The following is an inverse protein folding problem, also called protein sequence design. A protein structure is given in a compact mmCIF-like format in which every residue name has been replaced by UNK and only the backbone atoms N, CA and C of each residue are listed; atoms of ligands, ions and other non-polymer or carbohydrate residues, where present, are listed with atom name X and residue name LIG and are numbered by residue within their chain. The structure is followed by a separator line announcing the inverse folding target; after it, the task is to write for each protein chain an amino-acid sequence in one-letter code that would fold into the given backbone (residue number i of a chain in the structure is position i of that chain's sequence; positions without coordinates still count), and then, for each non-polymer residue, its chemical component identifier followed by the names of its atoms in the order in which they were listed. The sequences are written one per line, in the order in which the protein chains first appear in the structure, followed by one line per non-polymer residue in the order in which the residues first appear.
data_IF_392485294463
#
_entry.id   IF_392485294463
#
_cell.length_a   1.000
_cell.length_b   1.000
_cell.length_c   1.000
_cell.angle_alpha   90.00
_cell.angle_beta   90.00
_cell.angle_gamma   90.00
#
_symmetry.space_group_name_H-M   'P 1'
#
loop_
_entity.id
_entity.type
_entity.pdbx_description
1 polymer ?
2 polymer ?
3 non-polymer ?
4 non-polymer ?
5 water ?
#
# COMPACT_ATOMS: atom_id res chain seq x y z
N UNK A 1 -9.91 -18.77 -12.51
CA UNK A 1 -10.85 -18.81 -11.41
C UNK A 1 -12.24 -18.35 -11.81
N UNK A 2 -12.95 -17.71 -10.87
CA UNK A 2 -14.37 -17.41 -11.09
C UNK A 2 -14.58 -16.37 -12.18
N UNK A 3 -13.57 -15.55 -12.50
CA UNK A 3 -13.71 -14.54 -13.55
C UNK A 3 -13.11 -14.99 -14.87
N UNK A 4 -12.75 -16.29 -14.97
CA UNK A 4 -12.03 -16.77 -16.14
C UNK A 4 -12.77 -16.65 -17.46
N UNK A 5 -14.10 -16.66 -17.43
CA UNK A 5 -14.87 -16.57 -18.66
C UNK A 5 -15.19 -15.15 -19.10
N UNK A 6 -14.82 -14.13 -18.31
CA UNK A 6 -15.12 -12.77 -18.70
C UNK A 6 -13.93 -12.12 -19.38
N UNK A 7 -14.22 -11.33 -20.43
CA UNK A 7 -13.19 -10.61 -21.18
C UNK A 7 -12.41 -9.69 -20.25
N UNK A 8 -11.09 -9.59 -20.49
CA UNK A 8 -10.26 -8.65 -19.72
C UNK A 8 -10.88 -7.26 -19.72
N UNK A 9 -11.25 -6.77 -20.92
CA UNK A 9 -11.78 -5.41 -21.00
C UNK A 9 -13.05 -5.24 -20.17
N UNK A 10 -13.92 -6.27 -20.16
CA UNK A 10 -15.16 -6.18 -19.38
C UNK A 10 -14.87 -6.19 -17.88
N UNK A 11 -13.84 -6.94 -17.46
CA UNK A 11 -13.46 -6.94 -16.05
C UNK A 11 -12.99 -5.55 -15.62
N UNK A 12 -12.23 -4.87 -16.49
CA UNK A 12 -11.74 -3.53 -16.17
C UNK A 12 -12.90 -2.55 -16.11
N UNK A 13 -13.79 -2.61 -17.11
CA UNK A 13 -14.97 -1.76 -17.13
C UNK A 13 -15.82 -1.98 -15.88
N UNK A 14 -16.03 -3.25 -15.50
CA UNK A 14 -16.81 -3.56 -14.31
C UNK A 14 -16.10 -3.13 -13.02
N UNK A 15 -14.77 -3.19 -12.99
CA UNK A 15 -14.04 -2.68 -11.84
C UNK A 15 -14.32 -1.20 -11.65
N UNK A 16 -14.34 -0.43 -12.74
CA UNK A 16 -14.60 1.00 -12.67
C UNK A 16 -16.03 1.27 -12.22
N UNK A 17 -16.98 0.47 -12.71
CA UNK A 17 -18.37 0.60 -12.26
C UNK A 17 -18.49 0.30 -10.76
N UNK A 18 -17.84 -0.79 -10.32
CA UNK A 18 -17.84 -1.15 -8.92
C UNK A 18 -17.29 -0.03 -8.05
N UNK A 19 -16.22 0.62 -8.51
CA UNK A 19 -15.68 1.75 -7.76
C UNK A 19 -16.72 2.84 -7.61
N UNK A 20 -17.40 3.18 -8.71
CA UNK A 20 -18.43 4.22 -8.64
C UNK A 20 -19.54 3.83 -7.69
N UNK A 21 -19.90 2.54 -7.65
CA UNK A 21 -20.92 2.03 -6.77
C UNK A 21 -20.43 1.75 -5.34
N UNK A 22 -19.14 2.00 -5.07
CA UNK A 22 -18.51 1.73 -3.78
C UNK A 22 -18.63 0.27 -3.38
N UNK A 23 -18.55 -0.63 -4.37
CA UNK A 23 -18.59 -2.07 -4.16
C UNK A 23 -17.18 -2.61 -4.28
N UNK A 24 -16.41 -2.44 -3.21
CA UNK A 24 -14.96 -2.64 -3.31
C UNK A 24 -14.60 -4.12 -3.35
N UNK A 25 -15.40 -4.98 -2.70
CA UNK A 25 -15.14 -6.41 -2.80
C UNK A 25 -15.31 -6.88 -4.24
N UNK A 26 -16.40 -6.47 -4.90
CA UNK A 26 -16.56 -6.76 -6.32
C UNK A 26 -15.40 -6.17 -7.13
N UNK A 27 -15.04 -4.92 -6.86
CA UNK A 27 -13.96 -4.26 -7.57
C UNK A 27 -12.68 -5.06 -7.49
N UNK A 28 -12.35 -5.55 -6.29
CA UNK A 28 -11.16 -6.37 -6.10
C UNK A 28 -11.26 -7.67 -6.86
N UNK A 29 -12.43 -8.32 -6.86
CA UNK A 29 -12.56 -9.59 -7.58
C UNK A 29 -12.43 -9.40 -9.09
N UNK A 30 -12.96 -8.30 -9.63
CA UNK A 30 -12.82 -8.00 -11.05
C UNK A 30 -11.34 -7.75 -11.39
N UNK A 31 -10.64 -6.98 -10.55
CA UNK A 31 -9.23 -6.71 -10.83
C UNK A 31 -8.37 -7.95 -10.66
N UNK A 32 -8.67 -8.81 -9.68
CA UNK A 32 -7.97 -10.09 -9.57
C UNK A 32 -8.14 -10.90 -10.84
N UNK A 33 -9.37 -10.97 -11.35
CA UNK A 33 -9.60 -11.65 -12.61
C UNK A 33 -8.84 -11.03 -13.76
N UNK A 34 -8.75 -9.69 -13.80
CA UNK A 34 -7.99 -9.03 -14.85
C UNK A 34 -6.50 -9.37 -14.75
N UNK A 35 -5.95 -9.37 -13.54
CA UNK A 35 -4.55 -9.74 -13.36
C UNK A 35 -4.31 -11.14 -13.85
N UNK A 36 -5.22 -12.06 -13.51
CA UNK A 36 -5.03 -13.47 -13.86
C UNK A 36 -5.15 -13.72 -15.35
N UNK A 37 -5.53 -12.71 -16.15
CA UNK A 37 -5.43 -12.88 -17.60
C UNK A 37 -3.99 -12.97 -18.08
N UNK A 38 -3.03 -12.56 -17.26
CA UNK A 38 -1.62 -12.74 -17.57
C UNK A 38 -0.96 -11.59 -18.30
N UNK A 39 -1.70 -10.57 -18.71
CA UNK A 39 -1.10 -9.41 -19.35
C UNK A 39 -0.65 -8.40 -18.28
N UNK A 40 0.42 -7.66 -18.58
CA UNK A 40 0.82 -6.59 -17.66
C UNK A 40 -0.32 -5.56 -17.52
N UNK A 41 -0.32 -4.82 -16.42
CA UNK A 41 -1.34 -3.80 -16.16
C UNK A 41 -0.83 -2.41 -16.53
N UNK A 42 -1.71 -1.59 -17.10
CA UNK A 42 -1.41 -0.19 -17.34
C UNK A 42 -1.35 0.57 -16.02
N UNK A 43 -0.87 1.83 -16.06
CA UNK A 43 -0.88 2.66 -14.86
C UNK A 43 -2.29 2.75 -14.24
N UNK A 44 -3.31 3.04 -15.06
CA UNK A 44 -4.67 3.16 -14.54
C UNK A 44 -5.12 1.85 -13.90
N UNK A 45 -4.82 0.73 -14.55
CA UNK A 45 -5.22 -0.59 -14.03
C UNK A 45 -4.50 -0.91 -12.72
N UNK A 46 -3.21 -0.59 -12.62
CA UNK A 46 -2.52 -0.77 -11.35
C UNK A 46 -3.23 -0.02 -10.24
N UNK A 47 -3.63 1.20 -10.54
CA UNK A 47 -4.30 1.99 -9.53
C UNK A 47 -5.66 1.41 -9.18
N UNK A 48 -6.40 0.84 -10.16
CA UNK A 48 -7.68 0.20 -9.83
C UNK A 48 -7.47 -0.98 -8.91
N UNK A 49 -6.44 -1.79 -9.20
CA UNK A 49 -6.09 -2.94 -8.36
C UNK A 49 -5.79 -2.50 -6.93
N UNK A 50 -4.96 -1.46 -6.79
CA UNK A 50 -4.55 -0.99 -5.47
C UNK A 50 -5.73 -0.40 -4.70
N UNK A 51 -6.51 0.48 -5.35
CA UNK A 51 -7.64 1.11 -4.68
C UNK A 51 -8.63 0.05 -4.19
N UNK A 52 -8.89 -0.96 -5.02
CA UNK A 52 -9.86 -2.00 -4.66
C UNK A 52 -9.44 -2.72 -3.38
N UNK A 53 -8.23 -3.31 -3.39
CA UNK A 53 -7.78 -4.07 -2.25
C UNK A 53 -7.52 -3.16 -1.04
N UNK A 54 -7.09 -1.92 -1.24
CA UNK A 54 -6.89 -1.03 -0.08
C UNK A 54 -8.19 -0.79 0.66
N UNK A 55 -9.28 -0.61 -0.07
CA UNK A 55 -10.58 -0.43 0.55
C UNK A 55 -11.03 -1.69 1.26
N UNK A 56 -10.84 -2.86 0.65
CA UNK A 56 -11.24 -4.10 1.29
C UNK A 56 -10.45 -4.32 2.58
N UNK A 57 -9.12 -4.29 2.49
CA UNK A 57 -8.33 -4.55 3.69
C UNK A 57 -8.52 -3.45 4.71
N UNK A 58 -8.83 -2.24 4.24
CA UNK A 58 -9.05 -1.13 5.18
C UNK A 58 -10.23 -1.39 6.09
N UNK A 59 -11.33 -1.90 5.53
CA UNK A 59 -12.48 -2.26 6.36
C UNK A 59 -12.13 -3.33 7.38
N UNK A 60 -11.33 -4.32 6.97
CA UNK A 60 -10.94 -5.41 7.84
C UNK A 60 -10.03 -4.91 8.96
N UNK A 61 -9.08 -4.02 8.62
CA UNK A 61 -8.18 -3.48 9.61
C UNK A 61 -8.96 -2.70 10.67
N UNK A 62 -9.89 -1.86 10.24
CA UNK A 62 -10.67 -1.07 11.18
C UNK A 62 -11.48 -1.98 12.09
N UNK A 63 -12.07 -3.02 11.51
CA UNK A 63 -12.86 -3.95 12.31
C UNK A 63 -11.97 -4.70 13.29
N UNK A 64 -10.81 -5.17 12.81
CA UNK A 64 -9.87 -5.89 13.65
C UNK A 64 -9.44 -5.03 14.83
N UNK A 65 -9.21 -3.74 14.60
CA UNK A 65 -8.77 -2.88 15.69
C UNK A 65 -9.86 -2.73 16.73
N UNK A 66 -11.12 -2.57 16.30
CA UNK A 66 -12.25 -2.47 17.23
C UNK A 66 -12.30 -3.71 18.10
N UNK A 67 -12.25 -4.90 17.48
CA UNK A 67 -12.37 -6.15 18.21
C UNK A 67 -11.16 -6.40 19.10
N UNK A 68 -9.96 -6.05 18.64
CA UNK A 68 -8.76 -6.21 19.45
C UNK A 68 -8.82 -5.34 20.71
N UNK A 69 -9.34 -4.12 20.55
CA UNK A 69 -9.52 -3.22 21.69
C UNK A 69 -10.49 -3.80 22.70
N UNK A 70 -11.61 -4.34 22.23
CA UNK A 70 -12.58 -4.96 23.13
C UNK A 70 -11.96 -6.16 23.84
N UNK A 71 -11.22 -6.97 23.09
CA UNK A 71 -10.58 -8.15 23.65
C UNK A 71 -9.62 -7.76 24.76
N UNK A 72 -8.75 -6.77 24.50
CA UNK A 72 -7.80 -6.32 25.53
C UNK A 72 -8.53 -5.81 26.76
N UNK A 73 -9.58 -4.99 26.57
CA UNK A 73 -10.39 -4.57 27.71
C UNK A 73 -10.93 -5.78 28.47
N UNK A 74 -11.40 -6.80 27.74
CA UNK A 74 -11.92 -8.02 28.36
C UNK A 74 -10.85 -8.80 29.12
N UNK A 75 -9.59 -8.59 28.80
CA UNK A 75 -8.50 -9.25 29.51
C UNK A 75 -7.88 -8.27 30.49
N UNK A 84 -15.31 -17.07 25.29
CA UNK A 84 -14.38 -17.11 24.16
C UNK A 84 -14.82 -16.31 22.95
N UNK A 85 -16.01 -15.71 22.99
CA UNK A 85 -16.63 -15.16 21.79
C UNK A 85 -15.81 -14.01 21.19
N UNK A 86 -15.33 -13.08 22.02
CA UNK A 86 -14.58 -11.93 21.48
C UNK A 86 -13.31 -12.41 20.79
N UNK A 87 -12.56 -13.30 21.44
CA UNK A 87 -11.35 -13.84 20.82
C UNK A 87 -11.67 -14.58 19.53
N UNK A 88 -12.72 -15.43 19.55
CA UNK A 88 -13.11 -16.18 18.36
C UNK A 88 -13.43 -15.25 17.19
N UNK A 89 -14.21 -14.19 17.45
CA UNK A 89 -14.64 -13.32 16.36
C UNK A 89 -13.49 -12.42 15.89
N UNK A 90 -12.65 -11.96 16.82
CA UNK A 90 -11.42 -11.26 16.39
C UNK A 90 -10.56 -12.17 15.51
N UNK A 91 -10.43 -13.44 15.88
CA UNK A 91 -9.67 -14.39 15.07
C UNK A 91 -10.30 -14.58 13.69
N UNK A 92 -11.63 -14.65 13.64
CA UNK A 92 -12.33 -14.80 12.35
C UNK A 92 -11.99 -13.64 11.44
N UNK A 93 -12.10 -12.40 11.95
CA UNK A 93 -11.80 -11.24 11.13
C UNK A 93 -10.33 -11.24 10.75
N UNK A 94 -9.46 -11.60 11.71
CA UNK A 94 -8.02 -11.66 11.47
C UNK A 94 -7.69 -12.63 10.35
N UNK A 95 -8.33 -13.81 10.32
CA UNK A 95 -8.03 -14.79 9.29
C UNK A 95 -8.50 -14.29 7.91
N UNK A 96 -9.65 -13.62 7.86
CA UNK A 96 -10.14 -13.06 6.61
C UNK A 96 -9.19 -11.96 6.10
N UNK A 97 -8.72 -11.11 7.01
CA UNK A 97 -7.71 -10.11 6.68
C UNK A 97 -6.45 -10.76 6.12
N UNK A 98 -5.94 -11.79 6.81
CA UNK A 98 -4.75 -12.49 6.34
C UNK A 98 -4.99 -13.11 4.99
N UNK A 99 -6.21 -13.58 4.74
CA UNK A 99 -6.53 -14.17 3.46
C UNK A 99 -6.44 -13.16 2.33
N UNK A 100 -6.94 -11.94 2.57
CA UNK A 100 -6.87 -10.88 1.57
C UNK A 100 -5.41 -10.50 1.32
N UNK A 101 -4.62 -10.33 2.39
CA UNK A 101 -3.19 -10.04 2.21
C UNK A 101 -2.50 -11.13 1.41
N UNK A 102 -2.77 -12.41 1.75
CA UNK A 102 -2.23 -13.54 1.00
C UNK A 102 -2.62 -13.47 -0.47
N UNK A 103 -3.87 -13.14 -0.78
CA UNK A 103 -4.29 -13.06 -2.17
C UNK A 103 -3.50 -11.98 -2.93
N UNK A 104 -3.36 -10.79 -2.32
CA UNK A 104 -2.65 -9.71 -2.99
C UNK A 104 -1.19 -10.10 -3.20
N UNK A 105 -0.52 -10.59 -2.15
CA UNK A 105 0.87 -11.01 -2.29
C UNK A 105 1.01 -12.08 -3.37
N UNK A 106 0.01 -12.98 -3.46
CA UNK A 106 0.02 -14.00 -4.50
C UNK A 106 -0.04 -13.44 -5.90
N UNK A 107 -0.85 -12.40 -6.12
CA UNK A 107 -0.90 -11.75 -7.42
C UNK A 107 0.43 -11.08 -7.74
N UNK A 108 1.02 -10.42 -6.75
CA UNK A 108 2.31 -9.75 -6.97
C UNK A 108 3.39 -10.76 -7.33
N UNK A 109 3.37 -11.93 -6.69
CA UNK A 109 4.37 -12.98 -6.89
C UNK A 109 4.10 -13.84 -8.13
N UNK A 110 2.85 -13.82 -8.66
CA UNK A 110 2.45 -14.65 -9.80
C UNK A 110 1.52 -13.85 -10.73
N UNK A 111 2.08 -12.96 -11.57
CA UNK A 111 3.50 -12.78 -11.81
C UNK A 111 3.79 -11.30 -12.06
N UNK A 112 3.07 -10.43 -11.34
CA UNK A 112 3.16 -9.00 -11.61
C UNK A 112 4.57 -8.46 -11.42
N UNK A 113 5.22 -8.78 -10.30
CA UNK A 113 6.53 -8.18 -10.03
C UNK A 113 7.55 -8.67 -11.04
N UNK A 114 7.56 -9.97 -11.34
CA UNK A 114 8.63 -10.46 -12.20
C UNK A 114 8.51 -9.93 -13.63
N UNK A 115 7.30 -9.56 -14.07
CA UNK A 115 7.15 -8.99 -15.40
C UNK A 115 7.24 -7.47 -15.41
N UNK A 116 7.42 -6.81 -14.27
CA UNK A 116 7.46 -5.35 -14.20
C UNK A 116 8.91 -4.87 -14.38
N UNK A 117 9.19 -4.28 -15.52
CA UNK A 117 10.52 -3.80 -15.85
C UNK A 117 10.69 -2.30 -15.69
N UNK A 118 9.66 -1.53 -16.01
CA UNK A 118 9.73 -0.09 -15.86
C UNK A 118 9.71 0.30 -14.40
N UNK A 119 10.42 1.38 -14.08
CA UNK A 119 10.47 1.80 -12.68
C UNK A 119 9.09 2.05 -12.10
N UNK A 120 8.19 2.70 -12.86
CA UNK A 120 6.89 3.09 -12.32
C UNK A 120 6.03 1.89 -11.97
N UNK A 121 6.17 0.80 -12.71
CA UNK A 121 5.39 -0.39 -12.37
C UNK A 121 6.11 -1.20 -11.30
N UNK A 122 7.43 -1.35 -11.40
CA UNK A 122 8.16 -2.16 -10.44
C UNK A 122 8.10 -1.55 -9.05
N UNK A 123 8.29 -0.23 -8.94
CA UNK A 123 8.20 0.43 -7.64
C UNK A 123 6.79 0.32 -7.09
N UNK A 124 5.78 0.49 -7.95
CA UNK A 124 4.38 0.40 -7.51
C UNK A 124 4.10 -0.95 -6.87
N UNK A 125 4.50 -2.05 -7.52
CA UNK A 125 4.19 -3.37 -7.02
C UNK A 125 5.00 -3.69 -5.77
N UNK A 126 6.28 -3.28 -5.75
CA UNK A 126 7.08 -3.55 -4.58
C UNK A 126 6.57 -2.79 -3.37
N UNK A 127 6.14 -1.54 -3.58
CA UNK A 127 5.46 -0.82 -2.49
C UNK A 127 4.23 -1.59 -2.01
N UNK A 128 3.43 -2.13 -2.93
CA UNK A 128 2.25 -2.92 -2.50
C UNK A 128 2.68 -4.12 -1.69
N UNK A 129 3.74 -4.81 -2.12
CA UNK A 129 4.23 -5.95 -1.37
C UNK A 129 4.60 -5.54 0.05
N UNK A 130 5.35 -4.44 0.19
CA UNK A 130 5.63 -3.87 1.51
C UNK A 130 4.36 -3.57 2.30
N UNK A 131 3.38 -2.94 1.66
CA UNK A 131 2.14 -2.58 2.36
C UNK A 131 1.42 -3.81 2.90
N UNK A 132 1.25 -4.85 2.08
CA UNK A 132 0.44 -5.98 2.53
C UNK A 132 1.21 -6.85 3.53
N UNK A 133 2.54 -6.90 3.47
CA UNK A 133 3.26 -7.53 4.59
C UNK A 133 3.13 -6.69 5.85
N UNK A 134 3.15 -5.36 5.70
CA UNK A 134 2.92 -4.49 6.85
C UNK A 134 1.54 -4.76 7.48
N UNK A 135 0.49 -4.97 6.66
CA UNK A 135 -0.83 -5.24 7.22
C UNK A 135 -0.83 -6.58 7.95
N UNK A 136 -0.09 -7.55 7.41
CA UNK A 136 0.08 -8.80 8.14
C UNK A 136 0.81 -8.56 9.47
N UNK A 137 1.84 -7.70 9.45
CA UNK A 137 2.61 -7.46 10.67
C UNK A 137 1.75 -6.84 11.76
N UNK A 138 0.76 -6.02 11.39
CA UNK A 138 -0.10 -5.35 12.37
C UNK A 138 -0.83 -6.36 13.24
N UNK A 139 -1.14 -7.54 12.71
CA UNK A 139 -1.87 -8.57 13.45
C UNK A 139 -1.01 -9.74 13.86
N UNK A 140 0.26 -9.76 13.47
CA UNK A 140 1.14 -10.89 13.73
C UNK A 140 1.64 -10.87 15.18
N UNK A 141 1.92 -12.05 15.70
CA UNK A 141 2.56 -12.18 17.00
C UNK A 141 3.87 -12.97 16.92
N UNK A 142 4.84 -12.62 17.77
CA UNK A 142 6.00 -13.48 17.99
C UNK A 142 7.01 -13.53 16.83
N UNK A 143 7.46 -14.75 16.49
CA UNK A 143 8.52 -14.92 15.48
C UNK A 143 7.96 -14.73 14.06
N UNK A 144 6.82 -15.37 13.75
CA UNK A 144 6.18 -15.06 12.47
C UNK A 144 6.18 -13.56 12.27
N UNK A 145 5.95 -12.80 13.34
CA UNK A 145 6.02 -11.35 13.23
C UNK A 145 7.37 -10.90 12.73
N UNK A 146 8.47 -11.47 13.24
CA UNK A 146 9.79 -11.00 12.84
C UNK A 146 10.03 -11.21 11.35
N UNK A 147 9.72 -12.40 10.85
CA UNK A 147 9.94 -12.71 9.44
C UNK A 147 9.02 -11.88 8.56
N UNK A 148 7.78 -11.66 9.00
CA UNK A 148 6.84 -10.82 8.24
C UNK A 148 7.40 -9.40 8.15
N UNK A 149 7.86 -8.87 9.28
CA UNK A 149 8.42 -7.52 9.32
C UNK A 149 9.61 -7.42 8.37
N UNK A 150 10.47 -8.44 8.34
CA UNK A 150 11.63 -8.35 7.46
C UNK A 150 11.23 -8.45 6.00
N UNK A 151 10.15 -9.16 5.69
CA UNK A 151 9.65 -9.19 4.32
C UNK A 151 9.09 -7.83 3.91
N UNK A 152 8.40 -7.12 4.82
CA UNK A 152 7.94 -5.77 4.50
C UNK A 152 9.13 -4.86 4.23
N UNK A 153 10.07 -4.84 5.18
CA UNK A 153 11.28 -4.02 5.06
C UNK A 153 12.00 -4.29 3.74
N UNK A 154 12.20 -5.55 3.40
CA UNK A 154 12.93 -5.90 2.19
C UNK A 154 12.24 -5.37 0.94
N UNK A 155 10.91 -5.47 0.88
CA UNK A 155 10.19 -4.99 -0.29
C UNK A 155 10.23 -3.48 -0.38
N UNK A 156 9.98 -2.79 0.74
CA UNK A 156 10.10 -1.34 0.77
C UNK A 156 11.50 -0.90 0.36
N UNK A 157 12.53 -1.56 0.90
CA UNK A 157 13.91 -1.15 0.60
C UNK A 157 14.24 -1.28 -0.88
N UNK A 158 13.86 -2.41 -1.51
CA UNK A 158 14.11 -2.54 -2.94
C UNK A 158 13.35 -1.48 -3.72
N UNK A 159 12.11 -1.20 -3.32
CA UNK A 159 11.34 -0.16 -3.99
C UNK A 159 12.01 1.18 -3.84
N UNK A 160 12.52 1.48 -2.63
CA UNK A 160 13.18 2.76 -2.38
C UNK A 160 14.45 2.89 -3.21
N UNK A 161 15.25 1.82 -3.28
CA UNK A 161 16.49 1.87 -4.05
C UNK A 161 16.21 2.21 -5.52
N UNK A 162 15.21 1.54 -6.12
CA UNK A 162 14.87 1.80 -7.51
C UNK A 162 14.34 3.22 -7.66
N UNK A 163 13.45 3.63 -6.75
CA UNK A 163 12.81 4.93 -6.86
C UNK A 163 13.83 6.05 -6.82
N UNK A 164 14.80 5.96 -5.91
CA UNK A 164 15.80 7.01 -5.78
C UNK A 164 16.68 7.11 -7.02
N UNK A 165 16.90 5.99 -7.73
CA UNK A 165 17.74 5.99 -8.91
C UNK A 165 16.99 6.37 -10.18
N UNK A 166 15.67 6.09 -10.26
CA UNK A 166 14.92 6.18 -11.51
C UNK A 166 13.79 7.20 -11.53
N UNK A 167 13.42 7.79 -10.40
CA UNK A 167 12.31 8.73 -10.39
C UNK A 167 12.75 10.03 -9.74
N UNK A 168 12.15 11.15 -10.14
CA UNK A 168 12.45 12.42 -9.47
C UNK A 168 11.86 12.43 -8.07
N UNK A 169 12.43 13.26 -7.18
CA UNK A 169 11.98 13.26 -5.78
C UNK A 169 10.54 13.68 -5.60
N UNK A 170 9.89 14.28 -6.61
CA UNK A 170 8.49 14.67 -6.50
C UNK A 170 7.53 13.64 -7.07
N UNK A 171 8.03 12.57 -7.66
CA UNK A 171 7.18 11.56 -8.24
C UNK A 171 6.18 11.03 -7.19
N UNK A 172 4.87 11.09 -7.46
CA UNK A 172 3.90 10.66 -6.44
C UNK A 172 4.06 9.23 -5.96
N UNK A 173 4.49 8.32 -6.83
CA UNK A 173 4.72 6.94 -6.41
C UNK A 173 5.87 6.89 -5.41
N UNK A 174 6.98 7.56 -5.74
CA UNK A 174 8.11 7.66 -4.82
C UNK A 174 7.69 8.26 -3.50
N UNK A 175 6.92 9.36 -3.55
CA UNK A 175 6.47 10.05 -2.34
C UNK A 175 5.61 9.14 -1.48
N UNK A 176 4.68 8.42 -2.12
CA UNK A 176 3.77 7.56 -1.38
C UNK A 176 4.48 6.37 -0.76
N UNK A 177 5.44 5.80 -1.49
CA UNK A 177 6.34 4.78 -0.95
C UNK A 177 7.07 5.27 0.28
N UNK A 178 7.70 6.44 0.20
CA UNK A 178 8.44 6.96 1.33
C UNK A 178 7.53 7.22 2.52
N UNK A 179 6.34 7.77 2.25
CA UNK A 179 5.34 7.95 3.30
C UNK A 179 5.05 6.64 4.03
N UNK A 180 4.76 5.57 3.29
CA UNK A 180 4.38 4.30 3.89
C UNK A 180 5.57 3.62 4.59
N UNK A 181 6.75 3.70 3.99
CA UNK A 181 7.94 3.14 4.63
C UNK A 181 8.23 3.88 5.92
N UNK A 182 8.02 5.20 5.95
CA UNK A 182 8.21 5.95 7.19
C UNK A 182 7.25 5.45 8.28
N UNK A 183 6.01 5.14 7.91
CA UNK A 183 5.05 4.67 8.92
C UNK A 183 5.40 3.25 9.36
N UNK A 184 5.84 2.41 8.42
CA UNK A 184 6.44 1.12 8.77
C UNK A 184 7.53 1.30 9.83
N UNK A 185 8.48 2.21 9.58
CA UNK A 185 9.53 2.42 10.58
C UNK A 185 8.93 2.81 11.93
N UNK A 186 7.98 3.74 11.93
CA UNK A 186 7.48 4.31 13.18
C UNK A 186 6.68 3.30 13.99
N UNK A 187 5.72 2.65 13.33
CA UNK A 187 4.68 1.82 13.95
C UNK A 187 5.03 0.34 14.03
N UNK A 188 5.79 -0.17 13.07
CA UNK A 188 6.01 -1.59 12.96
C UNK A 188 7.40 -1.96 13.43
N UNK A 189 8.41 -1.24 12.97
CA UNK A 189 9.80 -1.57 13.27
C UNK A 189 10.28 -0.90 14.56
N UNK A 190 9.44 -0.14 15.23
CA UNK A 190 9.81 0.58 16.44
C UNK A 190 11.07 1.42 16.22
N UNK A 191 11.14 2.07 15.06
CA UNK A 191 12.25 2.94 14.69
C UNK A 191 11.74 4.35 14.42
N UNK A 192 11.21 5.03 15.44
CA UNK A 192 10.68 6.39 15.22
C UNK A 192 11.71 7.37 14.65
N UNK A 193 12.98 7.28 15.03
CA UNK A 193 13.94 8.23 14.49
C UNK A 193 14.15 8.01 13.00
N UNK A 194 14.20 6.74 12.58
CA UNK A 194 14.31 6.45 11.16
C UNK A 194 13.09 6.98 10.42
N UNK A 195 11.89 6.80 11.01
CA UNK A 195 10.65 7.27 10.39
C UNK A 195 10.70 8.78 10.19
N UNK A 196 11.12 9.51 11.23
CA UNK A 196 11.18 10.97 11.15
C UNK A 196 12.22 11.41 10.13
N UNK A 197 13.42 10.83 10.18
CA UNK A 197 14.46 11.17 9.21
C UNK A 197 13.96 10.94 7.79
N UNK A 198 13.33 9.79 7.53
CA UNK A 198 12.87 9.53 6.18
C UNK A 198 11.83 10.55 5.74
N UNK A 199 10.84 10.83 6.59
CA UNK A 199 9.76 11.75 6.22
C UNK A 199 10.29 13.15 5.96
N UNK A 200 11.25 13.60 6.78
CA UNK A 200 11.86 14.92 6.62
C UNK A 200 12.67 15.02 5.33
N UNK A 201 13.58 14.07 5.09
CA UNK A 201 14.40 14.13 3.88
C UNK A 201 13.53 14.04 2.63
N UNK A 202 12.52 13.16 2.66
CA UNK A 202 11.60 13.05 1.53
C UNK A 202 10.88 14.38 1.29
N UNK A 203 10.36 14.99 2.35
CA UNK A 203 9.64 16.25 2.18
C UNK A 203 10.56 17.33 1.61
N UNK A 204 11.74 17.49 2.21
CA UNK A 204 12.67 18.55 1.82
C UNK A 204 13.14 18.39 0.38
N UNK A 205 13.47 17.16 -0.05
CA UNK A 205 13.93 16.93 -1.42
C UNK A 205 12.80 17.14 -2.42
N UNK A 206 11.57 16.80 -2.05
CA UNK A 206 10.46 17.10 -2.96
C UNK A 206 10.24 18.60 -3.09
N UNK A 207 10.28 19.31 -1.96
CA UNK A 207 10.11 20.76 -1.98
C UNK A 207 11.05 21.40 -3.00
N UNK A 208 12.31 20.98 -3.00
CA UNK A 208 13.36 21.55 -3.83
C UNK A 208 13.17 21.24 -5.31
N UNK A 209 12.30 20.29 -5.65
CA UNK A 209 12.05 19.87 -7.02
C UNK A 209 10.71 20.39 -7.56
N UNK A 210 9.90 21.06 -6.72
CA UNK A 210 8.56 21.49 -7.12
C UNK A 210 8.61 22.48 -8.28
N UNK A 211 9.68 23.27 -8.37
CA UNK A 211 9.80 24.28 -9.42
C UNK A 211 9.79 23.68 -10.82
N UNK A 212 10.08 22.38 -10.95
CA UNK A 212 10.12 21.72 -12.25
C UNK A 212 8.76 21.29 -12.76
N UNK A 213 7.71 21.37 -11.95
CA UNK A 213 6.43 20.75 -12.26
C UNK A 213 5.43 21.73 -12.85
N UNK A 214 4.53 21.17 -13.65
CA UNK A 214 3.30 21.81 -14.10
C UNK A 214 2.34 21.96 -12.92
N UNK A 215 1.32 22.78 -13.11
CA UNK A 215 0.34 23.02 -12.04
C UNK A 215 -0.34 21.71 -11.60
N UNK A 216 -0.61 20.81 -12.54
CA UNK A 216 -1.30 19.57 -12.16
C UNK A 216 -0.36 18.60 -11.44
N UNK A 217 0.88 18.48 -11.89
CA UNK A 217 1.85 17.67 -11.16
C UNK A 217 2.14 18.26 -9.80
N UNK A 218 2.24 19.58 -9.73
CA UNK A 218 2.42 20.28 -8.46
C UNK A 218 1.34 19.87 -7.46
N UNK A 219 0.07 19.87 -7.89
CA UNK A 219 -1.03 19.49 -7.00
C UNK A 219 -0.89 18.04 -6.53
N UNK A 220 -0.58 17.11 -7.46
CA UNK A 220 -0.40 15.70 -7.09
C UNK A 220 0.71 15.53 -6.04
N UNK A 221 1.85 16.18 -6.26
CA UNK A 221 2.99 16.00 -5.36
C UNK A 221 2.74 16.67 -4.00
N UNK A 222 2.21 17.90 -4.00
CA UNK A 222 1.99 18.57 -2.73
C UNK A 222 0.96 17.85 -1.87
N UNK A 223 -0.02 17.16 -2.48
CA UNK A 223 -0.99 16.40 -1.68
C UNK A 223 -0.30 15.37 -0.81
N UNK A 224 0.65 14.61 -1.37
CA UNK A 224 1.34 13.59 -0.58
C UNK A 224 2.34 14.22 0.36
N UNK A 225 2.98 15.32 -0.04
CA UNK A 225 3.87 16.02 0.89
C UNK A 225 3.12 16.44 2.14
N UNK A 226 1.86 16.85 1.98
CA UNK A 226 1.05 17.23 3.14
C UNK A 226 0.85 16.06 4.09
N UNK A 227 0.71 14.83 3.58
CA UNK A 227 0.62 13.68 4.48
C UNK A 227 1.94 13.46 5.24
N UNK A 228 3.08 13.67 4.57
CA UNK A 228 4.36 13.61 5.27
C UNK A 228 4.40 14.65 6.38
N UNK A 229 3.96 15.87 6.09
CA UNK A 229 3.93 16.91 7.11
C UNK A 229 2.97 16.57 8.24
N UNK A 230 1.80 16.00 7.92
CA UNK A 230 0.86 15.62 8.98
C UNK A 230 1.52 14.64 9.94
N UNK A 231 2.23 13.65 9.41
CA UNK A 231 2.89 12.69 10.29
C UNK A 231 4.00 13.35 11.10
N UNK A 232 4.86 14.16 10.46
CA UNK A 232 5.93 14.82 11.21
C UNK A 232 5.35 15.64 12.36
N UNK A 233 4.22 16.29 12.13
CA UNK A 233 3.58 17.09 13.18
C UNK A 233 3.14 16.23 14.36
N UNK A 234 2.66 15.02 14.09
CA UNK A 234 2.31 14.13 15.19
C UNK A 234 3.54 13.52 15.84
N UNK A 235 4.66 13.45 15.13
CA UNK A 235 5.85 12.75 15.61
C UNK A 235 6.87 13.66 16.28
N UNK A 236 6.83 14.96 16.01
CA UNK A 236 7.80 15.90 16.56
C UNK A 236 7.10 17.05 17.26
N UNK B 3 -4.12 6.30 14.11
CA UNK B 3 -3.48 5.83 12.89
C UNK B 3 -2.80 6.99 12.16
N UNK B 4 -1.56 6.76 11.73
CA UNK B 4 -0.81 7.75 10.99
C UNK B 4 -1.20 7.73 9.51
N UNK B 5 -0.89 8.81 8.81
CA UNK B 5 -1.30 8.94 7.41
C UNK B 5 -0.50 7.97 6.57
N UNK B 6 -1.16 7.15 5.75
CA UNK B 6 -0.46 6.40 4.69
C UNK B 6 -1.12 6.68 3.35
N UNK B 7 -0.49 6.20 2.29
CA UNK B 7 -0.89 6.45 0.93
C UNK B 7 -2.30 5.91 0.57
N UNK B 8 -3.00 6.64 -0.27
CA UNK B 8 -4.21 6.13 -0.89
C UNK B 8 -5.42 6.18 0.02
N UNK B 9 -6.48 5.45 -0.37
CA UNK B 9 -7.75 5.54 0.38
C UNK B 9 -7.62 5.26 1.87
N UNK B 10 -8.17 6.19 2.65
CA UNK B 10 -8.20 6.15 4.11
C UNK B 10 -9.39 5.32 4.58
N UNK B 11 -9.39 4.05 4.14
CA UNK B 11 -10.56 3.17 4.23
C UNK B 11 -10.69 2.44 5.57
N UNK B 12 -9.76 2.64 6.50
CA UNK B 12 -9.93 2.09 7.84
C UNK B 12 -10.17 3.25 8.82
X LIG C 1 -16.74 -16.23 15.09
X LIG D 1 -5.62 6.61 -11.63
X LIG D 1 -7.62 5.89 -10.17
X LIG D 1 -6.56 6.44 -9.47
X LIG D 1 -8.93 5.36 -9.63
X LIG D 1 -2.97 6.63 -15.00
X LIG D 1 -4.21 7.47 -14.78
X LIG D 1 -5.08 7.66 -16.00
X LIG D 1 -4.63 6.96 -12.52
X LIG D 1 -3.45 7.54 -12.08
X LIG D 1 -3.26 7.78 -10.73
X LIG D 1 -4.25 7.44 -9.84
X LIG D 1 -5.47 6.84 -10.29
X LIG D 1 -9.20 5.33 -8.41
X LIG D 1 -9.88 4.93 -10.61
X LIG D 1 -4.92 6.68 -13.85
X LIG D 1 -7.20 5.89 -11.85
X LIG D 1 -3.96 7.76 -8.14
X LIG D 1 -6.57 6.54 -8.54
X LIG D 1 -2.34 7.13 -15.48
X LIG D 1 -3.19 5.87 -15.49
X LIG D 1 -2.61 6.38 -14.17
X LIG D 1 -3.99 8.30 -14.39
X LIG D 1 -5.50 6.85 -16.22
X LIG D 1 -4.55 7.94 -16.72
X LIG D 1 -5.74 8.31 -15.83
X LIG D 1 -2.78 7.76 -12.69
X LIG D 1 -2.47 8.17 -10.43
X LIG D 1 -8.61 5.60 -7.81
X LIG D 1 -9.68 4.96 -11.45
X LIG D 1 -10.65 4.62 -10.37
X LIG E 1 2.62 -15.19 5.20
X LIG E 1 2.32 -14.96 2.62
X LIG E 1 1.17 -14.82 3.37
X LIG E 1 2.49 -14.92 1.12
X LIG E 1 6.13 -15.51 8.05
X LIG E 1 5.40 -14.80 6.90
X LIG E 1 6.29 -14.72 5.64
X LIG E 1 2.95 -15.31 6.54
X LIG E 1 1.94 -15.22 7.50
X LIG E 1 0.62 -14.97 7.10
X LIG E 1 0.32 -14.83 5.75
X LIG E 1 1.35 -14.95 4.77
X LIG E 1 1.49 -15.03 0.39
X LIG E 1 3.78 -14.82 0.53
X LIG E 1 4.29 -15.65 6.84
X LIG E 1 3.59 -15.24 3.76
X LIG E 1 -1.35 -14.51 5.27
X LIG E 1 0.34 -14.64 2.98
X LIG E 1 5.50 -15.74 8.72
X LIG E 1 6.78 -14.95 8.42
X LIG E 1 6.54 -16.29 7.73
X LIG E 1 5.14 -13.94 7.18
X LIG E 1 6.38 -15.57 5.26
X LIG E 1 7.14 -14.38 5.87
X LIG E 1 5.89 -14.13 5.01
X LIG E 1 2.14 -15.32 8.40
X LIG E 1 -0.05 -14.89 7.73
X LIG E 1 0.69 -15.10 0.74
X LIG E 1 4.48 -14.76 1.03
X LIG E 1 3.87 -14.81 -0.32
#
# INVERSE_FOLDING_TARGET
GAMGSMERASLIQKAKLAEQAERYEDMAAFMKGAVEKGEELSCEERNLLSVAYKNVVGGQRAAWRVLSSIEQKSNEEGSEEKGPEVREYREKVETELQGVCDTVLGLLDSHLIKEAGDAESRVFYLKMKGDYYRYLAEVATGDDKKRIIDSARSAYQEAMDISKKEMPPTNPIRLGLALNFSVFHYEIANSPEEAISLAKTTFDEAMADLHTLSEDSYKDSTLIMQLLRDNLTLWT
KLMFKTEGPDSD
CL CL
LF5 C10 C12 C13 C14 C01 C02 C03 C05 C06 C07 C08 C09 N15 N16 O04 S11 CL H131 H013 H012 H011 H021 H031 H033 H032 H061 H071 H1 H162 H161
LF5 C10 C12 C13 C14 C01 C02 C03 C05 C06 C07 C08 C09 N15 N16 O04 S11 CL H131 H013 H012 H011 H021 H031 H033 H032 H061 H071 H1 H162 H161
#
